data_IF_203987308168
#
_entry.id   IF_203987308168
#
_cell.length_a   1.000
_cell.length_b   1.000
_cell.length_c   1.000
_cell.angle_alpha   90.00
_cell.angle_beta   90.00
_cell.angle_gamma   90.00
#
_symmetry.space_group_name_H-M   'P 1'
#
loop_
_entity.id
_entity.type
_entity.pdbx_description
1 polymer ?
#
# COMPACT_ATOMS: atom_id res chain seq x y z
N UNK A 1 14.24 3.00 -27.93
CA UNK A 1 13.46 2.60 -26.77
C UNK A 1 14.03 3.40 -26.08
N UNK A 2 13.51 4.19 -25.34
CA UNK A 2 14.09 4.26 -23.73
C UNK A 2 13.22 3.40 -22.92
N UNK A 3 14.57 2.75 -22.48
CA UNK A 3 14.08 1.50 -21.49
C UNK A 3 14.59 2.33 -19.61
N UNK A 4 13.84 3.48 -19.97
CA UNK A 4 13.75 4.03 -18.25
C UNK A 4 13.67 2.93 -17.07
N UNK A 5 14.62 2.80 -16.48
CA UNK A 5 14.77 1.59 -15.55
C UNK A 5 13.29 1.34 -15.24
N UNK A 6 12.73 0.04 -15.04
CA UNK A 6 12.25 -0.32 -14.23
C UNK A 6 12.26 -0.78 -12.78
N UNK A 7 11.92 0.65 -12.28
CA UNK A 7 11.67 0.67 -11.04
C UNK A 7 10.89 -0.25 -10.58
N UNK A 8 11.23 -0.85 -9.70
CA UNK A 8 10.46 -2.25 -8.80
C UNK A 8 9.22 -1.22 -8.08
N UNK A 9 7.99 -1.27 -8.39
CA UNK A 9 6.45 -0.51 -7.68
C UNK A 9 6.47 -1.15 -6.38
N UNK A 10 6.99 0.14 -5.39
CA UNK A 10 6.42 -0.40 -4.27
C UNK A 10 5.20 0.01 -3.45
N UNK A 11 4.44 -0.80 -3.44
CA UNK A 11 2.99 -0.88 -2.87
C UNK A 11 2.77 -0.97 -1.28
N UNK A 12 2.27 -0.02 -0.36
CA UNK A 12 1.92 -0.04 1.02
C UNK A 12 0.32 -0.80 1.08
N UNK A 13 0.22 -2.26 1.83
CA UNK A 13 -1.00 -2.65 1.76
C UNK A 13 -1.79 -2.32 3.24
N UNK A 14 -2.83 -1.47 3.57
CA UNK A 14 -3.54 -1.58 4.75
C UNK A 14 -4.22 -2.41 4.46
N UNK A 15 -3.98 -3.61 5.06
CA UNK A 15 -4.68 -4.90 5.57
C UNK A 15 -4.95 -5.80 6.65
N UNK A 16 -5.89 -6.54 7.35
CA UNK A 16 -5.62 -7.39 8.43
C UNK A 16 -5.22 -8.94 7.60
N UNK A 17 -5.89 -8.91 6.63
CA UNK A 17 -5.65 -10.24 6.17
C UNK A 17 -4.29 -10.62 5.59
N UNK A 18 -3.73 -11.06 5.49
CA UNK A 18 -2.33 -11.61 5.29
C UNK A 18 -3.04 -12.24 3.84
N UNK A 19 -4.06 -13.18 3.67
CA UNK A 19 -4.08 -13.77 2.90
C UNK A 19 -4.82 -13.25 1.23
N UNK A 20 -5.49 -12.19 1.87
CA UNK A 20 -6.10 -11.49 1.12
C UNK A 20 -5.02 -10.44 0.01
N UNK A 21 -3.81 -10.21 0.61
CA UNK A 21 -2.93 -9.19 0.38
C UNK A 21 -2.00 -10.26 -0.70
N UNK A 22 -2.12 -11.52 -0.08
CA UNK A 22 -1.77 -12.85 -1.60
C UNK A 22 -2.59 -12.55 -2.62
N UNK A 23 -3.49 -12.62 -2.52
CA UNK A 23 -4.18 -12.74 -3.65
C UNK A 23 -4.05 -11.52 -4.07
N UNK A 24 -3.94 -10.13 -3.50
CA UNK A 24 -4.30 -9.04 -4.40
C UNK A 24 -2.60 -9.15 -5.43
N UNK A 25 -1.84 -9.71 -4.84
CA UNK A 25 0.10 -9.79 -5.25
C UNK A 25 -0.19 -10.53 -6.39
N UNK A 26 -0.92 -11.82 -6.26
CA UNK A 26 -0.94 -12.75 -7.37
C UNK A 26 -1.45 -12.04 -8.55
N UNK A 27 -2.78 -11.18 -8.56
CA UNK A 27 -2.98 -10.59 -9.22
C UNK A 27 -2.45 -9.58 -9.99
N UNK A 28 -1.68 -8.71 -9.49
CA UNK A 28 -0.31 -8.13 -9.81
C UNK A 28 0.75 -8.56 -10.28
N UNK A 29 1.12 -9.65 -10.25
CA UNK A 29 2.09 -10.25 -11.14
C UNK A 29 2.24 -10.29 -12.47
N UNK A 30 0.58 -10.34 -12.92
CA UNK A 30 0.25 -9.82 -14.54
C UNK A 30 0.95 -8.77 -14.86
N UNK A 31 1.20 -7.58 -14.37
CA UNK A 31 1.70 -6.23 -14.67
C UNK A 31 2.79 -6.57 -15.42
N UNK A 32 3.70 -7.38 -14.90
CA UNK A 32 5.13 -7.88 -15.88
C UNK A 32 6.06 -6.34 -15.27
N UNK A 33 5.86 -6.33 -13.67
CA UNK A 33 6.42 -5.66 -13.21
C UNK A 33 7.40 -5.94 -11.81
N UNK A 34 8.08 -5.55 -11.64
CA UNK A 34 9.20 -6.06 -10.17
C UNK A 34 8.12 -5.37 -8.82
N UNK A 35 7.62 -6.06 -8.24
CA UNK A 35 6.72 -5.43 -6.62
C UNK A 35 7.60 -5.42 -5.82
N UNK A 36 7.79 -4.49 -5.06
CA UNK A 36 7.83 -4.91 -3.39
C UNK A 36 6.41 -4.64 -2.47
N UNK A 37 6.37 -5.28 -1.62
CA UNK A 37 5.27 -4.96 -0.88
C UNK A 37 5.30 -4.88 0.44
N UNK A 38 4.41 -4.12 1.17
CA UNK A 38 4.44 -4.27 2.95
C UNK A 38 3.04 -4.40 3.17
N UNK A 39 2.94 -4.66 4.40
CA UNK A 39 1.41 -4.91 4.61
C UNK A 39 1.31 -4.07 6.15
N UNK A 40 0.21 -3.31 6.32
CA UNK A 40 0.03 -2.69 7.93
C UNK A 40 -1.21 -2.90 8.34
N UNK A 41 -1.45 -3.34 9.48
CA UNK A 41 -2.91 -3.33 10.12
C UNK A 41 -3.40 -2.43 11.15
N UNK A 42 -2.99 -1.49 11.54
CA UNK A 42 -2.92 -0.04 12.13
C UNK A 42 -2.43 0.77 12.05
N UNK A 43 -3.04 1.94 12.97
CA UNK A 43 -2.32 3.13 13.03
C UNK A 43 -0.89 3.58 12.92
N UNK A 44 -0.22 3.06 13.86
CA UNK A 44 0.97 3.41 14.43
C UNK A 44 2.21 2.52 13.40
N UNK A 45 1.69 1.39 12.83
CA UNK A 45 1.93 0.79 11.42
C UNK A 45 2.56 1.47 10.44
N UNK A 46 1.16 2.34 10.21
CA UNK A 46 1.09 2.71 8.77
C UNK A 46 2.06 4.25 9.10
N UNK A 47 1.79 5.00 9.97
CA UNK A 47 2.33 6.07 10.25
C UNK A 47 4.48 5.87 10.17
N UNK A 48 4.62 4.40 11.24
CA UNK A 48 6.05 3.94 10.66
C UNK A 48 6.62 3.84 9.30
N UNK A 49 5.54 3.12 8.58
CA UNK A 49 5.47 3.17 7.18
C UNK A 49 6.14 4.03 6.01
N UNK A 50 5.06 4.96 6.46
CA UNK A 50 5.34 6.55 5.84
C UNK A 50 6.49 7.02 6.03
N UNK A 51 6.90 6.99 7.36
CA UNK A 51 8.02 7.66 7.72
C UNK A 51 9.13 7.39 7.46
N UNK A 52 9.39 5.90 7.30
CA UNK A 52 10.44 4.92 6.57
C UNK A 52 10.68 4.85 5.07
N UNK A 53 9.35 4.96 4.24
CA UNK A 53 9.37 4.73 3.15
C UNK A 53 8.62 5.83 2.19
N UNK A 54 8.55 5.96 1.15
CA UNK A 54 8.05 6.79 0.02
C UNK A 54 7.43 5.27 -0.95
N UNK A 55 5.80 4.88 -0.83
CA UNK A 55 5.27 3.84 -1.67
C UNK A 55 4.77 4.46 -2.96
N UNK A 56 4.55 4.15 -3.93
CA UNK A 56 4.15 4.57 -5.04
C UNK A 56 2.55 4.51 -5.43
N UNK A 57 1.82 3.57 -4.39
CA UNK A 57 0.92 3.61 -4.42
C UNK A 57 0.30 2.91 -2.89
N UNK A 58 -0.78 3.48 -1.88
CA UNK A 58 -1.65 2.92 -0.90
C UNK A 58 -2.87 1.97 -1.22
N UNK A 59 -2.98 0.55 -1.24
CA UNK A 59 -3.79 -0.10 -1.17
C UNK A 59 -4.98 -0.48 0.19
N UNK A 60 -6.06 -0.25 0.06
CA UNK A 60 -6.96 -0.44 1.51
C UNK A 60 -7.10 -1.06 1.49
N UNK A 61 -8.15 -1.86 2.35
CA UNK A 61 -9.10 -2.42 2.49
C UNK A 61 -10.01 -1.48 3.33
N UNK A 62 -11.90 -1.33 2.76
CA UNK A 62 -12.56 -0.78 3.16
C UNK A 62 -12.63 -1.22 4.71
N UNK A 63 -13.14 -2.39 5.07
CA UNK A 63 -13.79 -2.83 6.49
C UNK A 63 -12.71 -3.82 7.07
N UNK A 64 -11.57 -2.95 7.77
CA UNK A 64 -10.80 -3.79 8.81
C UNK A 64 -11.40 -3.72 10.36
N UNK A 65 -11.76 -5.00 10.94
CA UNK A 65 -12.03 -4.84 12.46
C UNK A 65 -10.84 -4.00 13.11
N UNK A 66 -11.08 -2.68 13.64
CA UNK A 66 -10.45 -1.74 14.79
C UNK A 66 -9.96 -1.07 14.13
N UNK A 67 -9.32 -0.69 13.06
CA UNK A 67 -8.83 0.21 12.04
C UNK A 67 -9.46 0.63 11.08
N UNK A 68 -9.82 0.87 10.79
CA UNK A 68 -10.58 1.50 8.88
C UNK A 68 -9.95 2.04 8.10
N UNK A 69 -10.50 1.68 6.98
CA UNK A 69 -9.89 2.25 5.90
C UNK A 69 -10.15 3.44 5.42
N UNK A 70 -11.00 3.95 5.72
CA UNK A 70 -11.40 5.92 5.86
C UNK A 70 -10.63 6.36 7.33
N UNK A 71 -9.89 5.99 8.37
CA UNK A 71 -9.14 6.19 9.26
C UNK A 71 -7.72 6.22 8.81
N UNK A 72 -7.41 5.18 7.67
CA UNK A 72 -5.93 5.47 7.04
C UNK A 72 -6.03 6.09 6.29
N UNK A 73 -7.04 6.54 5.53
CA UNK A 73 -7.34 7.45 4.23
C UNK A 73 -6.79 8.86 4.89
N UNK A 74 -7.36 9.53 6.41
CA UNK A 74 -7.01 10.72 6.71
C UNK A 74 -5.60 10.66 7.09
N UNK A 75 -4.95 9.87 7.98
CA UNK A 75 -3.61 9.85 8.26
C UNK A 75 -2.44 9.90 7.23
N UNK A 76 -3.07 9.35 5.77
CA UNK A 76 -2.62 9.33 4.02
C UNK A 76 -2.54 10.90 3.84
N UNK A 77 -3.68 11.46 4.21
CA UNK A 77 -4.13 12.67 3.65
C UNK A 77 -3.03 13.67 4.42
N UNK A 78 -2.99 13.28 5.70
CA UNK A 78 -2.25 14.59 6.37
C UNK A 78 -0.63 14.02 6.13
N UNK A 79 -0.35 12.80 6.02
CA UNK A 79 1.21 12.65 6.12
C UNK A 79 1.82 12.69 4.84
N UNK A 80 1.23 11.80 3.78
CA UNK A 80 1.79 12.12 2.70
C UNK A 80 0.51 12.12 1.22
N UNK A 81 0.09 13.27 1.24
CA UNK A 81 -1.12 13.68 0.73
C UNK A 81 -0.93 13.00 -0.74
N UNK A 82 0.19 13.14 -1.50
CA UNK A 82 0.58 13.22 -2.75
C UNK A 82 0.46 11.99 -3.14
N UNK A 83 0.75 10.67 -2.05
CA UNK A 83 0.55 9.15 -2.08
C UNK A 83 -0.94 8.80 -3.04
N UNK A 84 -0.92 8.27 -4.44
CA UNK A 84 -2.60 7.67 -3.95
C UNK A 84 -2.76 6.70 -3.49
N UNK A 85 -4.04 6.53 -2.96
CA UNK A 85 -4.97 6.01 -2.05
C UNK A 85 -6.28 4.90 -2.72
N UNK A 86 -5.83 3.49 -2.82
CA UNK A 86 -6.73 3.26 -3.72
C UNK A 86 -7.93 2.02 -2.21
N UNK A 87 -9.09 2.35 -2.24
CA UNK A 87 -9.85 1.16 -1.80
C UNK A 87 -9.94 0.10 -2.47
#
# INVERSE_FOLDING_TARGET
>A
MDMSTANELSVLFVEDSALDMELSLHELKGLGRKLSATRVSDADALRDALDRSSPDVILSDFSMPGFSGMHALEIVRELAPEIPFIF
#
